data_IF_819585881669
#
_entry.id   IF_819585881669
#
_cell.length_a   1.000
_cell.length_b   1.000
_cell.length_c   1.000
_cell.angle_alpha   90.00
_cell.angle_beta   90.00
_cell.angle_gamma   90.00
#
_symmetry.space_group_name_H-M   'P 1'
#
loop_
_entity.id
_entity.type
_entity.pdbx_description
1 polymer ?
#
# COMPACT_ATOMS: atom_id res chain seq x y z
N UNK A 1 9.81 -2.38 -4.18
CA UNK A 1 10.11 -2.19 -3.08
C UNK A 1 8.83 -2.00 -2.78
N UNK A 2 8.06 -3.32 -1.79
CA UNK A 2 6.92 -3.67 -1.17
C UNK A 2 6.83 -2.48 -0.28
N UNK A 3 6.20 -1.94 -0.60
CA UNK A 3 5.45 -0.54 0.75
C UNK A 3 4.39 -0.41 1.43
N UNK A 4 3.92 0.08 3.02
CA UNK A 4 3.00 -0.27 3.40
C UNK A 4 1.87 0.83 2.72
N UNK A 5 0.29 0.85 2.60
CA UNK A 5 -0.84 1.68 2.71
C UNK A 5 -0.06 2.75 3.08
N UNK A 6 0.19 2.87 4.59
CA UNK A 6 0.82 4.34 5.40
C UNK A 6 1.13 5.29 4.56
N UNK A 7 2.71 4.49 3.53
CA UNK A 7 3.71 5.14 2.89
C UNK A 7 2.98 5.33 1.09
N UNK A 8 1.74 5.46 1.07
CA UNK A 8 1.10 6.00 0.12
C UNK A 8 0.94 7.52 -0.03
N UNK A 9 1.15 8.31 0.23
CA UNK A 9 1.63 9.52 0.58
C UNK A 9 2.21 10.15 -0.82
N UNK A 10 1.65 11.50 -1.31
CA UNK A 10 2.50 11.53 -2.60
C UNK A 10 3.89 12.13 -2.46
N UNK A 11 4.26 12.58 -1.24
CA UNK A 11 5.75 13.30 -1.31
C UNK A 11 7.03 11.81 -1.01
N UNK A 12 6.12 10.11 -0.55
CA UNK A 12 6.52 9.49 -0.54
C UNK A 12 6.73 9.11 -2.07
N UNK A 13 5.91 8.96 -2.72
CA UNK A 13 5.57 8.94 -4.27
C UNK A 13 6.96 9.62 -5.10
N UNK A 14 6.86 10.80 -4.58
CA UNK A 14 7.81 11.90 -5.20
C UNK A 14 8.86 11.68 -4.97
N UNK A 15 9.62 10.90 -3.50
CA UNK A 15 10.86 10.49 -3.02
C UNK A 15 11.14 9.23 -3.55
N UNK A 16 10.38 8.31 -4.28
CA UNK A 16 10.44 6.64 -4.35
C UNK A 16 10.69 7.37 -6.33
N UNK A 17 10.12 7.97 -6.69
CA UNK A 17 9.96 8.43 -8.64
C UNK A 17 11.37 8.71 -8.23
N UNK A 18 12.16 10.40 -7.37
CA UNK A 18 13.51 10.70 -7.95
C UNK A 18 14.29 10.29 -7.77
N UNK A 19 14.40 8.79 -6.99
CA UNK A 19 15.38 7.38 -7.20
C UNK A 19 15.05 6.85 -8.01
N UNK A 20 14.32 6.96 -8.91
CA UNK A 20 14.15 5.71 -9.94
C UNK A 20 13.67 3.90 -9.10
N UNK A 21 12.99 4.12 -7.97
CA UNK A 21 12.76 3.39 -7.36
C UNK A 21 11.10 2.52 -7.37
N UNK A 22 10.86 1.85 -8.42
CA UNK A 22 9.64 1.20 -9.08
C UNK A 22 9.13 0.51 -7.52
N UNK A 23 7.71 0.96 -6.90
CA UNK A 23 7.42 0.81 -5.36
C UNK A 23 6.05 0.51 -5.82
N UNK A 24 5.49 -1.01 -5.17
CA UNK A 24 4.06 -1.52 -5.56
C UNK A 24 3.57 -1.35 -4.22
N UNK A 25 3.55 0.34 -4.23
CA UNK A 25 2.47 0.95 -3.06
C UNK A 25 0.98 0.73 -2.98
N UNK A 26 0.59 -0.39 -2.43
CA UNK A 26 -1.58 -0.04 -2.61
C UNK A 26 -1.48 1.38 -2.11
N UNK A 27 -2.81 1.97 -3.10
CA UNK A 27 -3.19 3.14 -2.99
C UNK A 27 -4.29 2.93 -2.34
N UNK A 28 -4.64 3.59 -0.84
CA UNK A 28 -5.98 3.60 -0.26
C UNK A 28 -7.61 3.88 -1.37
N UNK A 29 -8.42 3.29 -1.18
CA UNK A 29 -9.55 3.29 -2.02
C UNK A 29 -9.98 4.98 -2.09
N UNK A 30 -9.99 5.38 -0.90
CA UNK A 30 -10.18 7.33 -1.01
C UNK A 30 -9.56 7.66 -1.91
N UNK A 31 -7.80 7.16 -2.06
CA UNK A 31 -7.20 7.96 -2.93
C UNK A 31 -7.61 7.92 -4.56
N UNK A 32 -7.88 6.56 -4.66
CA UNK A 32 -8.37 6.34 -6.12
C UNK A 32 -9.68 6.66 -6.02
N UNK A 33 -10.76 7.15 -5.42
CA UNK A 33 -11.96 7.45 -5.47
C UNK A 33 -11.96 9.23 -5.94
N UNK A 34 -10.89 9.80 -4.87
CA UNK A 34 -10.32 10.85 -4.67
C UNK A 34 -9.78 11.38 -6.47
N UNK A 35 -8.86 10.57 -6.89
CA UNK A 35 -8.07 10.08 -8.25
C UNK A 35 -9.24 10.38 -9.29
N UNK A 36 -10.52 9.55 -9.22
CA UNK A 36 -11.43 9.56 -10.21
C UNK A 36 -12.49 10.92 -10.24
N UNK A 37 -13.01 10.88 -8.90
CA UNK A 37 -13.21 12.61 -8.78
C UNK A 37 -12.87 13.93 -9.58
N UNK A 38 -11.72 13.27 -9.19
CA UNK A 38 -10.88 14.79 -10.12
C UNK A 38 -11.00 14.36 -11.68
N UNK A 39 -10.54 13.42 -12.30
CA UNK A 39 -11.02 13.41 -14.07
C UNK A 39 -9.35 13.54 -14.26
N UNK A 40 -9.59 14.18 -15.20
CA UNK A 40 -8.69 14.80 -16.38
C UNK A 40 -7.02 15.46 -15.03
N UNK A 41 -7.53 15.94 -14.04
CA UNK A 41 -6.71 16.29 -13.29
C UNK A 41 -6.24 15.70 -12.29
N UNK A 42 -6.61 14.51 -12.26
CA UNK A 42 -6.45 13.30 -10.98
C UNK A 42 -4.85 13.08 -12.24
N UNK A 43 -3.54 13.25 -11.93
CA UNK A 43 -2.72 12.48 -12.43
C UNK A 43 -2.43 10.92 -12.79
N UNK A 44 -1.70 10.60 -13.63
CA UNK A 44 -1.60 9.29 -14.04
C UNK A 44 -1.63 8.25 -12.62
N UNK A 45 -2.14 7.42 -12.64
CA UNK A 45 -2.49 5.79 -11.61
C UNK A 45 -0.66 5.78 -11.22
N UNK A 46 -0.34 5.05 -10.03
CA UNK A 46 0.67 4.87 -10.03
C UNK A 46 1.06 3.33 -10.43
N UNK A 47 2.06 3.23 -10.82
CA UNK A 47 2.28 1.67 -11.06
C UNK A 47 2.02 0.26 -10.29
N UNK A 48 0.74 -0.30 -9.62
CA UNK A 48 -0.05 -0.75 -9.07
C UNK A 48 -0.19 -2.33 -9.70
N UNK A 49 0.96 -2.81 -8.96
CA UNK A 49 0.21 -4.62 -9.46
C UNK A 49 -0.65 -5.45 -8.81
N UNK A 50 -1.57 -5.71 -8.92
CA UNK A 50 -3.09 -6.45 -8.18
C UNK A 50 -2.07 -7.69 -8.08
N UNK A 51 -1.75 -8.44 -8.76
CA UNK A 51 -0.92 -9.78 -8.67
C UNK A 51 -0.19 -10.03 -7.32
N UNK A 52 0.55 -8.70 -7.46
CA UNK A 52 1.53 -8.84 -6.32
C UNK A 52 1.06 -7.95 -5.02
N UNK A 53 0.17 -7.68 -5.02
CA UNK A 53 -0.10 -7.40 -3.74
C UNK A 53 -1.46 -7.76 -2.96
N UNK A 54 -1.88 -9.32 -4.00
CA UNK A 54 -2.86 -10.36 -3.40
C UNK A 54 -2.21 -10.80 -2.25
N UNK A 55 -1.35 -11.83 -2.44
CA UNK A 55 -1.20 -12.30 -1.54
C UNK A 55 -0.59 -12.04 -0.51
N UNK A 56 -0.75 -10.60 0.03
CA UNK A 56 -0.28 -9.70 1.13
C UNK A 56 -1.26 -10.06 2.09
N UNK A 57 -2.54 -9.79 2.00
CA UNK A 57 -3.68 -10.43 3.03
C UNK A 57 -3.22 -11.71 3.68
N UNK A 58 -2.66 -12.34 2.77
CA UNK A 58 -2.26 -14.06 3.83
C UNK A 58 -1.46 -14.40 4.34
N UNK A 59 -0.59 -13.19 4.06
CA UNK A 59 0.82 -12.83 5.20
C UNK A 59 0.20 -12.11 6.15
N UNK A 60 -0.16 -10.91 6.28
CA UNK A 60 -0.95 -10.38 7.15
C UNK A 60 -1.55 -10.89 8.12
N UNK A 61 -2.32 -12.07 7.81
CA UNK A 61 -3.65 -12.30 8.58
C UNK A 61 -2.81 -13.40 9.54
N UNK A 62 -1.62 -14.46 9.02
CA UNK A 62 -0.62 -15.05 9.15
C UNK A 62 -0.27 -14.78 10.57
N UNK A 63 0.65 -13.45 10.26
CA UNK A 63 1.20 -12.37 11.22
C UNK A 63 0.32 -11.72 12.28
N UNK A 64 -0.30 -11.32 11.97
CA UNK A 64 -1.68 -10.73 13.40
C UNK A 64 -1.90 -12.05 13.85
N UNK A 65 -2.07 -13.11 13.48
CA UNK A 65 -2.57 -14.59 14.11
C UNK A 65 -1.46 -14.64 15.08
N UNK A 66 -0.40 -14.97 14.21
CA UNK A 66 1.27 -14.87 15.40
C UNK A 66 1.43 -14.08 16.40
N UNK A 67 0.83 -12.48 16.36
CA UNK A 67 0.68 -11.40 17.03
C UNK A 67 -0.33 -11.80 18.60
N UNK A 68 -1.50 -12.05 17.98
CA UNK A 68 -2.57 -12.96 19.05
C UNK A 68 -2.35 -13.58 19.81
N UNK A 69 -1.92 -14.86 19.49
CA UNK A 69 -1.20 -15.90 20.21
C UNK A 69 -0.18 -15.36 21.01
N UNK A 70 0.67 -14.63 20.79
CA UNK A 70 1.60 -14.18 21.76
C UNK A 70 0.70 -13.03 23.12
N UNK A 71 0.24 -12.36 22.51
CA UNK A 71 -0.30 -11.36 23.53
C UNK A 71 -1.48 -11.99 24.27
N UNK A 72 -2.09 -13.37 23.98
CA UNK A 72 -2.74 -14.23 24.64
C UNK A 72 -1.78 -14.64 25.57
N UNK A 73 -0.46 -15.27 25.63
CA UNK A 73 0.65 -15.92 26.01
C UNK A 73 0.91 -15.18 27.05
N UNK A 74 1.06 -13.62 27.06
CA UNK A 74 1.37 -12.54 28.02
C UNK A 74 0.37 -12.35 29.00
N UNK A 75 -0.88 -12.74 28.87
CA UNK A 75 -1.93 -12.13 30.46
C UNK A 75 -2.07 -12.82 31.01
#
# INVERSE_FOLDING_TARGET
MRGDKAYSSRDNRAYLRRRGIKATIAQPDDQQLHRKRRGRAGSRPPAFDKAQYHRRNAVERCINKWKQFRAVATR
#
